data_IF_422292483374
#
_entry.id   IF_422292483374
#
_cell.length_a   1.000
_cell.length_b   1.000
_cell.length_c   1.000
_cell.angle_alpha   90.00
_cell.angle_beta   90.00
_cell.angle_gamma   90.00
#
_symmetry.space_group_name_H-M   'P 1'
#
loop_
_entity.id
_entity.type
_entity.pdbx_description
1 polymer ?
#
# COMPACT_ATOMS: atom_id res chain seq x y z
N UNK A 1 -35.03 -1.48 -62.55
CA UNK A 1 -35.64 -0.62 -63.33
C UNK A 1 -35.96 1.14 -62.66
N UNK A 2 -36.24 1.40 -63.84
CA UNK A 2 -35.06 2.48 -64.24
C UNK A 2 -35.30 4.15 -63.95
N UNK A 3 -34.20 4.87 -63.96
CA UNK A 3 -33.95 6.29 -64.55
C UNK A 3 -34.77 7.35 -63.87
N UNK A 4 -33.92 8.44 -64.45
CA UNK A 4 -33.35 9.37 -65.24
C UNK A 4 -32.76 10.61 -64.77
N UNK A 5 -31.48 11.06 -65.37
CA UNK A 5 -31.12 12.14 -66.04
C UNK A 5 -31.77 13.90 -65.58
N UNK A 6 -31.17 14.63 -65.18
CA UNK A 6 -30.77 16.34 -66.12
C UNK A 6 -29.60 16.73 -65.49
N UNK A 7 -28.92 16.80 -66.56
CA UNK A 7 -28.26 17.94 -66.50
C UNK A 7 -28.78 19.10 -66.68
N UNK A 8 -28.21 20.09 -65.64
CA UNK A 8 -28.23 21.33 -66.44
C UNK A 8 -26.31 21.87 -66.63
N UNK A 9 -25.96 22.82 -67.46
CA UNK A 9 -24.88 23.35 -67.41
C UNK A 9 -25.22 24.41 -66.95
N UNK A 10 -24.35 25.80 -66.47
CA UNK A 10 -24.90 26.93 -66.37
C UNK A 10 -23.47 27.81 -65.99
N UNK A 11 -22.48 28.04 -66.94
CA UNK A 11 -21.80 29.20 -67.19
C UNK A 11 -21.68 30.08 -66.23
N UNK A 12 -20.48 30.38 -66.02
CA UNK A 12 -19.46 31.46 -65.80
C UNK A 12 -19.18 32.51 -64.43
N UNK A 13 -18.50 32.71 -63.56
CA UNK A 13 -17.94 34.32 -63.67
C UNK A 13 -17.10 33.62 -62.85
N UNK A 14 -15.86 34.45 -63.43
CA UNK A 14 -14.60 34.17 -62.64
C UNK A 14 -14.40 35.57 -61.72
N UNK A 15 -14.29 35.23 -60.60
CA UNK A 15 -14.14 36.82 -59.61
C UNK A 15 -12.65 36.16 -59.23
N UNK A 16 -11.55 36.92 -59.55
CA UNK A 16 -10.10 37.15 -59.11
C UNK A 16 -10.43 37.67 -57.75
N UNK A 17 -10.80 36.94 -56.85
CA UNK A 17 -10.37 37.50 -55.51
C UNK A 17 -8.79 37.57 -54.40
N UNK A 18 -7.77 38.88 -54.92
CA UNK A 18 -6.82 38.50 -54.52
C UNK A 18 -7.03 38.24 -52.52
N UNK A 19 -5.84 37.18 -52.43
CA UNK A 19 -6.05 37.10 -51.12
C UNK A 19 -4.56 37.14 -50.80
N UNK A 20 -4.75 38.53 -49.75
CA UNK A 20 -3.97 39.16 -49.44
C UNK A 20 -3.30 37.94 -48.28
N UNK A 21 -2.19 36.98 -48.13
CA UNK A 21 -1.50 36.55 -46.41
C UNK A 21 -1.22 37.48 -45.64
N UNK A 22 -1.86 37.54 -44.69
CA UNK A 22 -1.10 38.25 -43.28
C UNK A 22 -0.58 37.17 -42.89
N UNK A 23 0.36 36.98 -43.12
CA UNK A 23 1.77 36.53 -42.25
C UNK A 23 1.88 36.68 -40.85
N UNK A 24 1.16 36.27 -39.76
CA UNK A 24 0.88 36.91 -38.70
C UNK A 24 1.74 36.01 -37.74
N UNK A 25 3.49 36.14 -37.33
CA UNK A 25 4.14 35.94 -36.49
C UNK A 25 3.93 35.81 -35.25
N UNK A 26 3.17 34.87 -34.92
CA UNK A 26 3.04 34.40 -33.62
C UNK A 26 4.11 34.63 -32.64
N UNK A 27 4.31 35.37 -31.69
CA UNK A 27 5.19 34.92 -31.03
C UNK A 27 5.18 33.57 -30.34
N UNK A 28 6.14 32.86 -30.43
CA UNK A 28 6.38 31.24 -30.01
C UNK A 28 6.42 31.62 -28.17
N UNK A 29 5.70 31.22 -27.40
CA UNK A 29 5.82 30.88 -26.10
C UNK A 29 6.52 30.47 -25.43
N UNK A 30 7.48 30.78 -24.73
CA UNK A 30 8.83 30.36 -24.59
C UNK A 30 8.21 29.21 -23.49
N UNK A 31 8.56 27.62 -23.17
CA UNK A 31 8.41 26.98 -22.67
C UNK A 31 8.85 26.94 -20.80
N UNK A 32 7.23 27.66 -20.20
CA UNK A 32 7.49 27.92 -19.05
C UNK A 32 8.09 26.97 -17.92
N UNK A 33 8.96 26.62 -17.89
CA UNK A 33 9.61 25.85 -16.72
C UNK A 33 8.46 25.19 -15.90
N UNK A 34 8.43 23.55 -16.03
CA UNK A 34 7.73 23.23 -15.14
C UNK A 34 7.78 23.20 -13.83
N UNK A 35 7.51 23.45 -12.36
CA UNK A 35 7.79 22.97 -11.38
C UNK A 35 8.22 22.00 -10.95
N UNK A 36 9.62 21.69 -10.92
CA UNK A 36 10.14 20.26 -10.55
C UNK A 36 9.76 20.57 -8.95
N UNK A 37 8.44 19.37 -8.71
CA UNK A 37 7.82 18.70 -7.53
C UNK A 37 9.48 18.03 -6.48
N UNK A 38 9.90 18.72 -6.08
CA UNK A 38 11.14 17.54 -4.95
C UNK A 38 10.02 17.06 -4.26
N UNK A 39 9.87 15.93 -4.18
CA UNK A 39 8.77 15.16 -3.58
C UNK A 39 9.68 14.67 -1.94
N UNK A 40 9.70 15.55 -0.85
CA UNK A 40 10.53 15.04 -0.03
C UNK A 40 9.98 14.00 1.03
N UNK A 41 10.72 12.84 0.82
CA UNK A 41 10.04 11.53 1.68
C UNK A 41 10.20 12.11 2.81
N UNK A 42 9.10 12.14 3.63
CA UNK A 42 9.27 11.84 5.17
C UNK A 42 9.96 10.92 5.96
N UNK A 43 10.95 11.11 6.60
CA UNK A 43 12.10 10.08 7.32
C UNK A 43 10.86 8.53 7.82
N UNK A 44 11.56 7.41 8.19
CA UNK A 44 11.14 6.39 8.23
C UNK A 44 10.57 6.44 9.56
N UNK A 45 9.24 5.91 9.84
CA UNK A 45 8.88 5.70 11.46
C UNK A 45 9.96 5.20 11.77
N UNK A 46 10.26 5.21 13.63
CA UNK A 46 11.11 4.83 14.64
C UNK A 46 9.94 4.08 15.43
N UNK A 47 10.70 3.49 16.38
CA UNK A 47 9.89 2.92 17.73
C UNK A 47 10.29 3.72 18.87
N UNK A 48 8.58 3.73 19.79
CA UNK A 48 8.83 4.94 20.40
C UNK A 48 8.57 4.23 21.84
N UNK A 49 10.21 4.22 22.38
CA UNK A 49 10.07 3.28 23.66
C UNK A 49 9.14 3.79 24.58
N UNK A 50 8.47 3.09 25.61
CA UNK A 50 7.34 2.91 26.15
C UNK A 50 6.21 4.01 25.53
N UNK A 51 6.26 3.91 24.35
CA UNK A 51 4.83 4.54 24.02
C UNK A 51 3.98 3.46 23.66
N UNK A 52 2.66 3.83 23.55
CA UNK A 52 1.49 3.18 23.20
C UNK A 52 1.31 2.29 22.19
N UNK A 53 0.32 1.35 21.80
CA UNK A 53 0.26 0.61 20.64
C UNK A 53 0.50 1.60 19.55
N UNK A 54 -0.66 2.52 19.51
CA UNK A 54 -1.02 3.21 18.51
C UNK A 54 -0.16 4.12 17.77
N UNK A 55 0.72 4.63 18.63
CA UNK A 55 2.02 5.52 18.57
C UNK A 55 3.12 4.25 18.06
N UNK A 56 2.91 3.02 18.33
CA UNK A 56 4.11 2.05 17.32
C UNK A 56 3.67 1.50 16.20
N UNK A 57 2.09 2.04 16.07
CA UNK A 57 1.44 1.24 14.86
C UNK A 57 2.43 1.57 13.11
N UNK A 58 2.80 2.83 13.34
CA UNK A 58 3.32 3.30 12.07
C UNK A 58 5.34 2.13 11.83
N UNK A 59 5.61 2.21 13.07
CA UNK A 59 6.80 1.54 13.01
C UNK A 59 6.91 0.15 13.12
N UNK A 60 5.76 -0.77 13.21
CA UNK A 60 5.22 -1.68 13.27
C UNK A 60 4.53 -2.11 12.02
N UNK A 61 3.82 -1.52 11.39
CA UNK A 61 3.76 -1.63 10.05
C UNK A 61 5.39 -1.52 9.34
N UNK A 62 5.98 -0.51 8.88
CA UNK A 62 7.14 -0.23 8.50
C UNK A 62 7.59 -2.16 8.35
N UNK A 63 8.55 -2.62 9.52
CA UNK A 63 9.12 -3.55 10.00
C UNK A 63 8.58 -5.03 9.14
N UNK A 64 6.94 -5.00 9.54
CA UNK A 64 6.59 -6.15 8.93
C UNK A 64 6.32 -5.96 7.55
N UNK A 65 5.92 -4.76 7.04
CA UNK A 65 5.84 -4.50 5.55
C UNK A 65 7.26 -5.35 5.11
N UNK A 66 8.98 -4.14 5.37
CA UNK A 66 9.75 -5.35 5.31
C UNK A 66 10.42 -6.40 5.23
N UNK A 67 9.76 -6.89 5.99
CA UNK A 67 9.90 -8.56 5.99
C UNK A 67 9.56 -9.42 5.26
N UNK A 68 7.70 -8.92 4.24
CA UNK A 68 7.18 -9.75 3.71
C UNK A 68 7.50 -9.47 2.29
N UNK A 69 7.91 -8.02 1.94
CA UNK A 69 8.66 -7.59 0.80
C UNK A 69 10.03 -8.21 0.78
N UNK A 70 10.52 -9.20 1.66
CA UNK A 70 11.95 -9.65 1.70
C UNK A 70 11.51 -11.16 0.63
N UNK A 71 12.54 -12.23 0.46
CA UNK A 71 12.67 -13.35 0.17
C UNK A 71 12.62 -14.37 1.23
N UNK A 72 11.82 -14.28 2.30
CA UNK A 72 12.19 -14.61 3.50
C UNK A 72 11.38 -15.46 3.49
N UNK A 73 10.98 -16.72 4.12
CA UNK A 73 9.76 -17.81 4.04
C UNK A 73 8.97 -17.27 5.63
N UNK A 74 8.43 -16.46 5.53
CA UNK A 74 7.14 -15.89 6.04
C UNK A 74 6.15 -17.01 7.22
N UNK A 75 6.65 -17.30 7.82
CA UNK A 75 5.91 -18.32 9.41
C UNK A 75 5.93 -17.37 10.93
N UNK A 76 4.96 -17.73 11.57
CA UNK A 76 4.87 -17.14 12.64
C UNK A 76 5.92 -17.03 13.59
N UNK A 77 7.48 -17.65 13.69
CA UNK A 77 8.95 -17.59 13.85
C UNK A 77 9.16 -16.33 13.04
N UNK A 78 9.07 -16.31 12.02
CA UNK A 78 9.57 -15.08 11.23
C UNK A 78 8.89 -13.66 11.97
N UNK A 79 8.03 -13.46 11.89
CA UNK A 79 7.62 -12.28 12.62
C UNK A 79 7.82 -12.03 14.14
N UNK A 80 7.99 -12.98 14.66
CA UNK A 80 8.60 -12.40 15.96
C UNK A 80 9.98 -12.39 15.77
N UNK A 81 10.86 -12.57 15.52
CA UNK A 81 12.09 -12.79 15.40
C UNK A 81 12.59 -11.33 14.66
N UNK A 82 11.86 -11.15 14.21
CA UNK A 82 11.77 -10.06 13.03
C UNK A 82 11.35 -8.49 14.03
N UNK A 83 10.03 -8.73 14.85
CA UNK A 83 9.73 -7.74 15.76
C UNK A 83 10.59 -7.61 17.31
N UNK A 84 11.39 -8.47 17.20
CA UNK A 84 12.07 -8.55 18.31
C UNK A 84 13.52 -7.95 17.81
N UNK A 85 14.11 -8.48 16.81
CA UNK A 85 15.16 -7.22 16.27
C UNK A 85 15.10 -5.95 16.03
N UNK A 86 13.10 -5.88 15.58
CA UNK A 86 13.00 -4.00 15.62
C UNK A 86 12.49 -3.45 16.99
N UNK A 87 13.08 -4.69 17.57
CA UNK A 87 13.51 -3.60 19.57
C UNK A 87 12.03 -3.90 20.47
N UNK A 88 11.12 -4.82 20.26
CA UNK A 88 9.69 -5.39 21.26
C UNK A 88 10.55 -6.32 21.45
N UNK A 89 9.91 -6.28 22.80
CA UNK A 89 10.09 -7.46 23.80
C UNK A 89 9.57 -8.67 23.89
N UNK A 90 10.31 -10.04 23.25
CA UNK A 90 9.36 -11.09 23.54
C UNK A 90 8.64 -11.51 24.88
N UNK A 91 8.84 -11.35 25.74
CA UNK A 91 7.80 -11.53 26.72
C UNK A 91 6.38 -10.72 26.54
N UNK A 92 6.10 -9.95 25.46
CA UNK A 92 5.27 -9.41 25.31
C UNK A 92 4.60 -9.60 24.04
N UNK A 93 4.90 -10.81 23.61
CA UNK A 93 4.48 -11.04 22.33
C UNK A 93 3.33 -12.31 22.36
N UNK A 94 2.52 -12.76 21.71
CA UNK A 94 1.71 -13.78 21.17
C UNK A 94 1.98 -14.41 19.33
N UNK A 95 1.68 -15.03 19.11
CA UNK A 95 1.34 -15.84 17.97
C UNK A 95 0.77 -16.97 18.07
N UNK A 96 -0.11 -17.07 16.79
CA UNK A 96 -0.86 -18.25 16.42
C UNK A 96 0.18 -19.41 15.77
N UNK A 97 -0.25 -20.72 15.97
CA UNK A 97 0.44 -21.96 15.24
C UNK A 97 0.16 -21.38 13.51
N UNK A 98 1.20 -21.99 12.94
CA UNK A 98 1.25 -21.85 11.65
C UNK A 98 0.40 -23.14 11.23
N UNK A 99 0.22 -23.67 11.46
CA UNK A 99 -0.85 -25.08 11.51
C UNK A 99 -1.53 -25.01 12.33
N UNK A 100 -3.17 -25.50 11.02
CA UNK A 100 -4.52 -25.94 12.16
C UNK A 100 -4.23 -27.25 12.89
N UNK A 101 -5.29 -27.55 13.88
CA UNK A 101 -5.44 -28.56 14.69
C UNK A 101 -5.43 -30.00 13.76
N UNK A 102 -5.82 -29.40 12.44
CA UNK A 102 -5.57 -30.67 11.50
C UNK A 102 -4.59 -31.11 10.56
N UNK A 103 -3.51 -30.70 11.01
CA UNK A 103 -2.19 -30.11 10.14
C UNK A 103 -1.88 -30.16 9.04
N UNK A 104 -2.60 -29.02 8.47
CA UNK A 104 -2.97 -28.26 7.58
C UNK A 104 -1.92 -26.60 7.61
N UNK A 105 -1.66 -26.35 6.87
CA UNK A 105 -0.79 -24.91 6.63
C UNK A 105 -2.27 -23.83 7.25
N UNK A 106 -1.81 -23.31 7.77
CA UNK A 106 -2.66 -21.74 8.48
C UNK A 106 -2.90 -20.81 7.50
N UNK A 107 -4.22 -20.54 6.81
CA UNK A 107 -4.46 -19.23 6.16
C UNK A 107 -3.98 -18.20 6.60
N UNK A 108 -3.80 -17.56 7.79
CA UNK A 108 -3.28 -17.06 8.25
C UNK A 108 -2.20 -17.21 9.32
N UNK A 109 -1.64 -16.37 9.72
CA UNK A 109 -1.38 -15.95 10.91
C UNK A 109 -1.63 -14.73 11.83
N UNK A 110 -1.48 -14.88 12.73
CA UNK A 110 -2.00 -13.91 13.79
C UNK A 110 -0.69 -13.54 15.07
N UNK A 111 -0.12 -12.43 14.83
CA UNK A 111 0.81 -12.29 15.87
C UNK A 111 0.38 -10.90 16.37
N UNK A 112 1.32 -10.73 17.82
CA UNK A 112 0.52 -9.58 18.64
C UNK A 112 1.86 -8.46 19.59
N UNK A 113 2.02 -7.60 19.81
CA UNK A 113 2.51 -6.97 20.88
C UNK A 113 2.26 -6.20 21.72
N UNK A 114 1.74 -6.66 23.41
CA UNK A 114 1.08 -5.68 24.27
C UNK A 114 2.28 -4.61 25.03
N UNK A 115 1.80 -3.06 24.93
CA UNK A 115 2.24 -1.77 25.06
C UNK A 115 1.44 -1.39 25.88
N UNK A 116 1.69 -0.88 26.85
CA UNK A 116 1.04 0.27 27.82
C UNK A 116 -0.26 -0.25 28.06
N UNK A 117 -0.55 -1.34 28.19
CA UNK A 117 -1.90 -2.10 28.54
C UNK A 117 -3.04 -1.78 27.21
N UNK A 118 -2.30 -2.12 25.99
CA UNK A 118 -2.67 -2.09 24.96
C UNK A 118 -2.32 -3.18 23.52
N UNK A 119 -3.05 -3.91 22.48
CA UNK A 119 -2.20 -4.62 21.98
C UNK A 119 -2.28 -3.72 20.48
N UNK A 120 -0.87 -4.42 19.93
CA UNK A 120 -0.69 -4.03 18.78
C UNK A 120 -0.98 -5.32 17.96
N UNK A 121 -1.79 -5.68 16.75
CA UNK A 121 -2.08 -7.25 16.51
C UNK A 121 -1.62 -6.31 14.92
N UNK A 122 -0.87 -7.93 14.02
CA UNK A 122 -0.73 -8.06 13.05
C UNK A 122 -1.21 -9.17 12.67
N UNK A 123 -1.39 -9.27 11.06
CA UNK A 123 -2.10 -10.53 10.64
C UNK A 123 -1.65 -10.31 9.34
N UNK A 124 -1.41 -11.65 9.12
CA UNK A 124 -0.64 -11.95 7.60
C UNK A 124 -1.28 -13.22 7.13
N UNK A 125 -1.50 -13.39 5.63
CA UNK A 125 -1.64 -15.00 5.12
C UNK A 125 -1.06 -14.63 3.58
N UNK A 126 -0.79 -15.76 2.89
CA UNK A 126 -0.48 -15.71 1.11
C UNK A 126 -1.93 -14.84 0.46
N UNK A 127 -2.88 -15.51 0.67
CA UNK A 127 -4.18 -15.01 0.10
C UNK A 127 -4.94 -13.63 0.34
N UNK A 128 -4.59 -13.02 1.71
CA UNK A 128 -5.10 -12.14 2.36
C UNK A 128 -4.61 -10.81 2.55
N UNK A 129 -2.81 -10.77 2.35
CA UNK A 129 -2.11 -10.11 2.66
C UNK A 129 -1.44 -9.61 4.13
N UNK A 130 -1.35 -8.69 4.04
CA UNK A 130 -1.09 -8.20 5.78
C UNK A 130 -1.84 -6.89 5.89
N UNK A 131 -2.25 -7.20 7.30
CA UNK A 131 -3.37 -5.59 7.93
C UNK A 131 -2.82 -5.39 9.63
N UNK A 132 -3.06 -4.63 10.07
CA UNK A 132 -2.55 -4.40 11.10
C UNK A 132 -3.48 -3.40 12.19
N UNK A 133 -3.56 -3.56 13.31
CA UNK A 133 -4.75 -2.96 14.21
C UNK A 133 -4.08 -2.83 15.51
N UNK A 134 -4.83 -1.53 16.58
CA UNK A 134 -4.99 -1.68 17.85
C UNK A 134 -5.85 -1.50 18.51
N UNK A 135 -6.20 -2.88 19.74
CA UNK A 135 -7.19 -3.47 20.39
C UNK A 135 -6.83 -3.07 21.79
N UNK A 136 -7.80 -3.39 22.84
CA UNK A 136 -7.41 -3.26 24.03
C UNK A 136 -6.95 -4.37 24.33
N UNK A 137 -5.84 -5.22 25.33
CA UNK A 137 -6.23 -6.87 25.98
C UNK A 137 -7.49 -7.16 26.21
N UNK A 138 -7.69 -8.35 26.20
CA UNK A 138 -8.56 -8.69 26.40
C UNK A 138 -9.22 -9.55 27.61
N UNK A 139 -10.11 -9.94 28.41
CA UNK A 139 -10.75 -10.44 29.22
C UNK A 139 -9.79 -11.45 29.76
N UNK A 140 -8.99 -12.38 28.90
CA UNK A 140 -8.20 -13.51 29.42
C UNK A 140 -6.61 -12.70 29.29
N UNK A 141 -6.32 -11.45 29.64
CA UNK A 141 -5.32 -10.91 29.59
C UNK A 141 -4.18 -10.73 28.55
N UNK A 142 -4.57 -11.62 27.15
CA UNK A 142 -3.97 -11.97 26.14
C UNK A 142 -4.64 -10.78 25.08
N UNK A 143 -4.23 -10.50 23.82
CA UNK A 143 -3.99 -10.20 23.00
C UNK A 143 -4.71 -10.62 21.70
N UNK A 144 -4.42 -12.09 21.50
CA UNK A 144 -5.08 -12.63 20.37
C UNK A 144 -6.36 -13.58 20.79
N UNK A 145 -7.35 -13.90 19.90
CA UNK A 145 -8.49 -14.39 20.10
C UNK A 145 -8.00 -15.79 19.53
N UNK A 146 -8.05 -16.88 20.22
CA UNK A 146 -8.43 -18.28 20.33
C UNK A 146 -6.64 -19.21 20.58
N UNK A 147 -6.17 -19.73 19.97
CA UNK A 147 -5.08 -20.78 20.45
C UNK A 147 -3.76 -20.02 20.06
N UNK A 148 -2.64 -19.87 21.14
CA UNK A 148 -1.45 -19.35 21.01
C UNK A 148 -0.41 -20.54 20.83
N UNK A 149 0.80 -20.49 20.05
CA UNK A 149 2.09 -21.41 20.37
C UNK A 149 3.07 -20.81 21.21
N UNK A 150 3.75 -21.27 22.17
CA UNK A 150 4.70 -20.76 22.93
C UNK A 150 5.72 -20.34 22.02
N UNK A 151 6.39 -19.36 22.74
CA UNK A 151 7.91 -18.62 22.23
C UNK A 151 9.08 -18.87 22.57
N UNK A 152 9.28 -20.07 22.71
CA UNK A 152 10.09 -20.81 23.34
C UNK A 152 11.78 -20.57 22.39
N UNK A 153 11.52 -20.13 21.48
CA UNK A 153 13.18 -19.95 20.99
C UNK A 153 13.55 -18.86 20.77
#
# INVERSE_FOLDING_TARGET
MPERHMRRLGVGVAVVAAVVLLVGCAPESAPVPSPVITVTHAPDPEIVPGGTALQNQPYFDLVNTRLIESDAALNGRAFIDNLVEAGYAKADMEVTPDRTAVDLDADSIQFSVRLSGTCLIGQWGPDIGYTSAVGPVLGTGTCLVGDTRPIDW
#
